data_IF_363275430732
#
_entry.id   IF_363275430732
#
_cell.length_a   1.000
_cell.length_b   1.000
_cell.length_c   1.000
_cell.angle_alpha   90.00
_cell.angle_beta   90.00
_cell.angle_gamma   90.00
#
_symmetry.space_group_name_H-M   'P 1'
#
loop_
_entity.id
_entity.type
_entity.pdbx_description
1 polymer ?
#
# COMPACT_ATOMS: atom_id res chain seq x y z
N UNK A 1 -11.67 15.89 -1.88
CA UNK A 1 -10.38 15.15 -1.21
C UNK A 1 -10.72 13.40 -1.03
N UNK A 2 -10.49 12.88 -1.51
CA UNK A 2 -11.27 11.44 -2.18
C UNK A 2 -11.76 10.79 -1.17
N UNK A 3 -10.82 10.41 -0.27
CA UNK A 3 -10.89 9.07 0.77
C UNK A 3 -12.11 10.01 1.86
N UNK A 4 -12.13 11.38 2.07
CA UNK A 4 -12.97 12.15 3.08
C UNK A 4 -14.34 12.02 2.11
N UNK A 5 -14.60 12.29 0.87
CA UNK A 5 -15.70 12.09 0.15
C UNK A 5 -16.11 10.96 0.22
N UNK A 6 -15.75 9.78 0.06
CA UNK A 6 -16.21 8.63 -0.04
C UNK A 6 -16.17 8.01 2.06
N UNK A 7 -16.04 9.11 2.86
CA UNK A 7 -15.99 8.31 4.06
C UNK A 7 -17.55 8.08 4.15
N UNK A 8 -18.39 8.97 4.06
CA UNK A 8 -20.42 9.14 4.56
C UNK A 8 -20.61 7.65 3.95
N UNK A 9 -20.76 7.64 2.67
CA UNK A 9 -21.44 6.48 2.06
C UNK A 9 -20.71 5.06 2.50
N UNK A 10 -19.62 5.16 3.46
CA UNK A 10 -18.61 3.56 3.41
C UNK A 10 -19.32 3.48 4.94
N UNK A 11 -18.98 4.45 5.78
CA UNK A 11 -19.31 4.16 7.36
C UNK A 11 -20.53 4.30 7.66
N UNK A 12 -21.53 4.76 6.92
CA UNK A 12 -23.05 4.67 7.20
C UNK A 12 -23.68 3.75 6.38
N UNK A 13 -23.35 2.35 6.16
CA UNK A 13 -23.60 1.12 5.23
C UNK A 13 -25.20 1.04 5.65
N UNK A 14 -25.72 0.86 5.14
CA UNK A 14 -27.23 0.28 5.85
C UNK A 14 -27.35 -1.52 5.47
N UNK A 15 -28.35 -2.04 5.69
CA UNK A 15 -28.14 -3.62 5.97
C UNK A 15 -28.74 -3.71 4.65
N UNK A 16 -28.74 -5.01 4.02
CA UNK A 16 -29.36 -5.40 2.61
C UNK A 16 -30.39 -5.70 2.86
N UNK A 17 -30.92 -6.40 4.07
CA UNK A 17 -32.36 -6.69 4.35
C UNK A 17 -32.20 -6.31 5.50
N UNK A 18 -33.10 -6.78 6.27
CA UNK A 18 -33.90 -6.23 7.63
C UNK A 18 -33.32 -8.09 8.95
N UNK A 19 -32.43 -8.85 8.55
CA UNK A 19 -32.36 -9.74 9.20
C UNK A 19 -31.00 -9.70 9.21
N UNK A 20 -30.98 -10.29 11.35
CA UNK A 20 -29.22 -10.22 11.48
C UNK A 20 -28.17 -10.01 11.19
N UNK A 21 -27.77 -11.06 10.08
CA UNK A 21 -26.87 -11.26 9.36
C UNK A 21 -26.64 -10.52 8.43
N UNK A 22 -27.45 -9.66 7.58
CA UNK A 22 -27.28 -8.31 6.85
C UNK A 22 -26.95 -7.18 7.83
N UNK A 23 -27.72 -7.23 9.23
CA UNK A 23 -26.83 -6.11 10.03
C UNK A 23 -25.92 -6.61 10.19
N UNK A 24 -25.37 -7.40 11.36
CA UNK A 24 -23.89 -7.76 11.29
C UNK A 24 -22.88 -7.25 10.17
N UNK A 25 -23.06 -7.50 9.56
CA UNK A 25 -22.42 -7.83 7.50
C UNK A 25 -22.36 -5.84 7.09
N UNK A 26 -23.37 -5.48 7.61
CA UNK A 26 -22.90 -3.81 7.41
C UNK A 26 -22.46 -2.95 8.43
N UNK A 27 -22.82 -3.42 9.72
CA UNK A 27 -21.87 -3.16 10.83
C UNK A 27 -20.02 -3.40 10.81
N UNK A 28 -19.93 -4.64 9.79
CA UNK A 28 -18.42 -5.30 10.17
C UNK A 28 -17.76 -4.29 8.94
N UNK A 29 -18.71 -3.72 7.54
CA UNK A 29 -17.90 -3.23 6.56
C UNK A 29 -18.06 -1.46 7.27
N UNK A 30 -18.70 -0.94 7.93
CA UNK A 30 -19.02 0.37 8.54
C UNK A 30 -17.67 0.22 9.88
N UNK A 31 -17.71 -0.79 10.21
CA UNK A 31 -16.02 -0.86 11.25
C UNK A 31 -14.73 -0.74 10.75
N UNK A 32 -15.24 -1.82 9.22
CA UNK A 32 -13.57 -1.53 8.98
C UNK A 32 -13.26 0.00 7.73
N UNK A 33 -14.36 0.54 7.57
CA UNK A 33 -14.43 1.79 6.51
C UNK A 33 -14.08 2.95 7.98
N UNK A 34 -14.31 2.74 9.12
CA UNK A 34 -13.74 3.57 10.48
C UNK A 34 -12.35 3.85 10.63
N UNK A 35 -12.02 2.49 10.24
CA UNK A 35 -10.00 2.14 10.60
C UNK A 35 -9.75 2.82 9.02
N UNK A 36 -10.10 2.06 7.99
CA UNK A 36 -9.76 2.98 7.02
C UNK A 36 -9.46 4.46 6.89
N UNK A 37 -11.08 5.11 6.84
CA UNK A 37 -10.89 6.06 7.08
C UNK A 37 -9.72 7.46 7.83
N UNK A 38 -9.78 6.40 9.31
CA UNK A 38 -8.88 6.83 10.37
C UNK A 38 -7.14 6.89 9.54
N UNK A 39 -6.72 5.74 8.90
CA UNK A 39 -5.22 5.44 8.12
C UNK A 39 -5.07 6.46 7.01
N UNK A 40 -6.06 6.48 5.99
CA UNK A 40 -6.40 7.45 4.69
C UNK A 40 -5.89 9.01 5.77
N UNK A 41 -6.58 9.33 6.50
CA UNK A 41 -6.44 10.93 7.05
C UNK A 41 -4.57 10.54 7.61
N UNK A 42 -4.22 9.58 8.06
CA UNK A 42 -2.26 9.55 8.47
C UNK A 42 -2.15 9.67 7.21
N UNK A 43 -2.22 8.87 6.35
CA UNK A 43 -1.87 8.77 4.92
C UNK A 43 -2.35 10.33 4.00
N UNK A 44 -2.72 11.24 4.34
CA UNK A 44 -3.11 12.56 3.75
C UNK A 44 -2.51 13.49 4.40
N UNK A 45 -1.85 13.14 5.22
CA UNK A 45 -0.71 14.12 6.13
C UNK A 45 0.81 14.00 5.84
N UNK A 46 0.74 12.87 4.66
CA UNK A 46 2.13 12.66 4.60
C UNK A 46 3.23 13.31 3.28
N UNK A 47 2.18 13.69 2.51
CA UNK A 47 2.86 14.10 1.00
C UNK A 47 3.74 15.92 1.50
N UNK A 48 2.65 16.53 2.59
CA UNK A 48 3.54 17.75 2.79
C UNK A 48 4.76 17.99 3.37
N UNK A 49 4.88 16.86 4.67
CA UNK A 49 5.72 16.38 5.26
C UNK A 49 7.31 15.64 4.20
N UNK A 50 6.14 15.00 3.81
CA UNK A 50 7.53 14.75 2.13
C UNK A 50 8.19 15.74 1.51
N UNK A 51 7.69 16.50 1.31
CA UNK A 51 7.64 18.12 0.44
C UNK A 51 8.60 18.86 1.34
N UNK A 52 7.98 18.74 2.46
CA UNK A 52 8.77 19.98 3.06
C UNK A 52 10.43 19.55 3.55
N UNK A 53 10.39 18.15 3.86
CA UNK A 53 11.99 17.05 3.91
C UNK A 53 12.15 17.42 2.57
N UNK A 54 11.77 17.11 1.18
CA UNK A 54 12.71 17.08 0.01
C UNK A 54 12.99 18.62 0.02
N UNK A 55 12.59 19.92 0.20
CA UNK A 55 12.59 21.35 0.23
C UNK A 55 14.05 21.81 0.83
N UNK A 56 14.00 20.98 2.32
CA UNK A 56 14.81 20.78 3.56
C UNK A 56 15.99 20.35 3.16
N UNK A 57 16.18 19.24 2.54
CA UNK A 57 17.89 18.69 1.38
C UNK A 57 17.80 19.64 0.57
N UNK A 58 17.07 19.78 -0.11
CA UNK A 58 17.44 20.74 -1.46
C UNK A 58 18.36 21.78 -1.09
N UNK A 59 17.78 22.63 0.11
CA UNK A 59 18.29 23.84 0.32
C UNK A 59 19.54 23.15 1.05
N UNK A 60 19.75 22.05 2.05
CA UNK A 60 21.18 21.78 2.38
C UNK A 60 22.06 21.70 1.33
N UNK A 61 22.00 21.00 -0.03
CA UNK A 61 22.75 21.02 -1.09
C UNK A 61 23.24 22.27 -1.97
N UNK A 62 22.28 23.16 -1.87
CA UNK A 62 22.40 24.58 -2.36
C UNK A 62 23.71 24.99 -1.50
N UNK A 63 23.71 25.58 -0.29
CA UNK A 63 24.29 25.75 0.78
C UNK A 63 25.63 25.09 0.81
N UNK A 64 25.95 23.85 0.79
CA UNK A 64 26.54 22.65 0.66
C UNK A 64 27.67 23.66 -1.16
N UNK A 65 26.84 23.62 -1.86
CA UNK A 65 27.32 23.75 -3.02
C UNK A 65 27.78 25.49 -3.41
N UNK A 66 27.23 26.46 -2.44
CA UNK A 66 27.53 27.92 -2.59
C UNK A 66 28.91 27.31 -1.17
N UNK A 67 28.99 27.43 -0.68
CA UNK A 67 30.41 27.05 0.44
C UNK A 67 31.56 26.70 -0.40
N UNK A 68 31.33 25.40 -0.82
CA UNK A 68 32.51 25.03 -2.31
C UNK A 68 32.29 25.93 -3.22
N UNK A 69 31.76 26.56 -3.93
CA UNK A 69 32.01 27.81 -4.85
C UNK A 69 32.78 28.91 -3.97
N UNK A 70 32.29 29.26 -2.79
CA UNK A 70 33.23 30.10 -1.88
C UNK A 70 34.62 29.82 -1.92
N UNK A 71 34.72 28.82 -1.57
CA UNK A 71 35.93 28.33 -1.14
C UNK A 71 36.69 27.76 -2.97
N UNK A 72 35.81 27.55 -3.48
CA UNK A 72 36.78 27.66 -4.66
C UNK A 72 37.37 29.26 -5.87
N UNK A 73 36.51 30.27 -4.71
CA UNK A 73 36.65 31.22 -5.15
C UNK A 73 37.45 31.98 -4.26
N UNK A 74 38.32 31.40 -3.19
CA UNK A 74 39.59 31.92 -2.52
C UNK A 74 41.16 31.32 -3.00
N UNK A 75 41.76 32.97 -2.94
CA UNK A 75 42.89 32.74 -4.02
C UNK A 75 44.07 31.24 -3.49
N UNK A 76 43.97 30.03 -2.57
CA UNK A 76 45.17 30.14 -2.05
C UNK A 76 44.67 28.26 -1.85
N UNK A 77 45.42 27.50 -2.57
CA UNK A 77 45.56 26.02 -3.05
C UNK A 77 45.63 24.83 -2.01
N UNK A 78 46.18 24.78 -1.18
CA UNK A 78 46.08 23.84 0.41
C UNK A 78 45.30 23.95 1.60
N UNK A 79 44.16 24.67 1.20
CA UNK A 79 42.82 24.28 1.96
C UNK A 79 41.86 23.42 1.41
N UNK A 80 41.85 23.82 0.08
CA UNK A 80 40.92 23.20 -0.69
C UNK A 80 41.11 21.99 -1.04
N UNK A 81 42.38 20.77 -1.07
CA UNK A 81 42.54 19.54 -1.05
C UNK A 81 41.69 18.30 0.12
N UNK A 82 41.57 18.98 1.12
CA UNK A 82 41.10 18.39 1.95
C UNK A 82 39.26 18.35 2.11
N UNK A 83 38.54 19.55 1.53
CA UNK A 83 37.26 19.75 1.07
C UNK A 83 36.45 19.39 0.08
N UNK A 84 37.65 18.96 -0.72
CA UNK A 84 37.17 18.71 -2.19
C UNK A 84 37.14 17.38 -1.91
N UNK A 85 37.88 16.39 -1.02
CA UNK A 85 37.92 14.79 -1.18
C UNK A 85 36.81 14.23 0.02
N UNK A 86 36.19 15.27 0.74
CA UNK A 86 35.36 15.59 1.85
C UNK A 86 34.17 15.63 1.12
N UNK A 87 33.66 16.57 -0.01
CA UNK A 87 32.50 16.54 -0.41
C UNK A 87 32.39 15.56 -1.48
N UNK A 88 33.42 15.31 -2.14
CA UNK A 88 33.53 14.04 -3.55
C UNK A 88 33.15 12.68 -2.89
N UNK A 89 33.52 12.23 -1.53
CA UNK A 89 33.04 11.25 -0.52
C UNK A 89 31.39 11.95 -0.10
N UNK A 90 31.01 12.79 0.32
CA UNK A 90 29.25 12.80 0.16
C UNK A 90 28.73 12.54 -0.64
N UNK A 91 29.26 12.99 -1.70
CA UNK A 91 27.70 12.65 -3.10
C UNK A 91 28.10 11.34 -3.21
N UNK A 92 29.39 10.83 -3.30
CA UNK A 92 29.01 9.17 -3.49
C UNK A 92 28.79 8.46 -2.50
N UNK A 93 28.64 8.77 -0.83
CA UNK A 93 27.87 8.07 0.02
C UNK A 93 26.03 8.23 -0.67
N UNK A 94 25.99 9.23 -1.05
CA UNK A 94 24.80 9.76 -1.25
C UNK A 94 23.95 8.81 -2.16
N UNK A 95 25.11 8.95 -2.98
CA UNK A 95 24.13 8.03 -4.61
C UNK A 95 24.19 6.54 -4.07
N UNK A 96 25.34 5.89 -3.90
CA UNK A 96 24.90 5.19 -2.56
C UNK A 96 23.93 4.49 -2.44
N UNK A 97 23.27 5.38 -1.26
CA UNK A 97 22.47 5.72 -0.30
C UNK A 97 20.97 5.60 -0.98
N UNK A 98 20.71 6.64 -1.73
CA UNK A 98 19.98 6.74 -3.14
C UNK A 98 19.60 5.58 -3.60
N UNK A 99 20.43 5.08 -4.48
CA UNK A 99 20.47 3.77 -4.94
C UNK A 99 19.83 2.60 -4.47
N UNK A 100 20.85 2.54 -3.08
CA UNK A 100 19.84 1.04 -2.20
C UNK A 100 18.88 0.98 -1.68
N UNK A 101 18.66 2.60 -1.65
CA UNK A 101 16.81 2.64 -1.05
C UNK A 101 16.08 2.12 -2.18
N UNK A 102 16.64 2.73 -3.54
CA UNK A 102 15.17 2.43 -4.28
C UNK A 102 15.44 1.31 -4.83
N UNK A 103 16.76 0.29 -4.81
CA UNK A 103 16.83 -1.30 -4.44
C UNK A 103 15.93 -1.89 -3.83
N UNK A 104 16.01 -1.29 -2.41
CA UNK A 104 15.21 -1.95 -1.57
C UNK A 104 13.75 -1.54 -1.99
N UNK A 105 13.25 -0.40 -2.25
CA UNK A 105 12.00 0.08 -2.49
C UNK A 105 11.04 -0.85 -3.55
N UNK A 106 12.04 -1.38 -4.51
CA UNK A 106 11.41 -1.85 -5.89
C UNK A 106 11.52 -3.43 -5.45
N UNK A 107 12.59 -3.89 -4.84
CA UNK A 107 12.35 -5.29 -4.00
C UNK A 107 11.20 -5.67 -3.53
N UNK A 108 10.53 -4.69 -2.26
CA UNK A 108 9.47 -4.90 -1.26
C UNK A 108 8.22 -4.76 -1.91
N UNK A 109 8.32 -4.13 -3.28
CA UNK A 109 6.81 -3.94 -4.07
C UNK A 109 6.55 -5.29 -4.88
N UNK A 110 8.09 -5.28 -5.24
CA UNK A 110 7.80 -7.24 -6.27
C UNK A 110 7.16 -8.43 -5.98
N UNK A 111 6.85 -8.49 -4.79
CA UNK A 111 6.50 -9.42 -3.67
C UNK A 111 4.67 -9.30 -3.62
N UNK A 112 4.42 -7.90 -3.71
CA UNK A 112 2.88 -7.23 -3.43
C UNK A 112 1.96 -7.73 -4.78
N UNK A 113 2.35 -7.82 -5.84
CA UNK A 113 1.76 -7.92 -6.97
C UNK A 113 1.65 -9.35 -7.41
N UNK A 114 2.32 -10.30 -6.61
CA UNK A 114 2.90 -11.99 -6.76
C UNK A 114 1.87 -12.53 -6.08
N UNK A 115 1.65 -11.63 -5.03
CA UNK A 115 0.84 -12.75 -3.48
C UNK A 115 -0.58 -12.29 -3.58
N UNK A 116 -0.83 -10.64 -4.37
CA UNK A 116 -2.17 -10.69 -4.85
C UNK A 116 -2.88 -11.31 -5.59
N UNK A 117 -1.86 -11.55 -6.49
CA UNK A 117 -2.57 -12.68 -7.67
C UNK A 117 -2.92 -13.74 -7.57
N UNK A 118 -2.06 -14.84 -6.22
CA UNK A 118 -2.17 -15.48 -6.07
C UNK A 118 -3.32 -15.73 -4.90
N UNK A 119 -3.39 -15.15 -4.09
CA UNK A 119 -4.57 -14.69 -3.45
C UNK A 119 -5.83 -14.36 -3.77
N UNK A 120 -5.67 -13.72 -5.01
CA UNK A 120 -7.08 -13.93 -6.45
C UNK A 120 -7.07 -15.08 -6.58
N UNK A 121 -6.09 -15.76 -7.23
CA UNK A 121 -5.68 -17.43 -7.91
C UNK A 121 -6.66 -18.62 -7.00
N UNK A 122 -6.05 -18.26 -5.66
CA UNK A 122 -6.86 -19.53 -4.43
C UNK A 122 -7.82 -18.95 -4.16
N UNK A 123 -8.61 -17.88 -4.04
CA UNK A 123 -9.91 -17.10 -3.79
C UNK A 123 -11.03 -17.81 -4.87
N UNK A 124 -10.59 -17.61 -6.36
CA UNK A 124 -11.42 -18.38 -7.59
C UNK A 124 -11.45 -19.70 -7.17
N UNK A 125 -10.49 -20.39 -7.29
CA UNK A 125 -10.55 -21.97 -7.02
C UNK A 125 -11.32 -22.34 -5.87
N UNK A 126 -11.41 -21.73 -4.80
CA UNK A 126 -12.05 -21.79 -3.38
C UNK A 126 -13.22 -21.90 -3.84
N UNK A 127 -13.71 -20.76 -4.62
CA UNK A 127 -15.21 -20.50 -4.45
C UNK A 127 -15.85 -21.47 -5.81
N UNK A 128 -15.01 -21.58 -6.75
CA UNK A 128 -15.88 -22.35 -7.53
C UNK A 128 -15.55 -24.53 -7.07
N UNK A 129 -14.76 -24.40 -6.57
CA UNK A 129 -14.74 -25.73 -6.20
C UNK A 129 -16.04 -26.06 -4.61
N UNK A 130 -15.96 -24.96 -3.79
CA UNK A 130 -17.62 -24.49 -2.86
C UNK A 130 -18.95 -24.94 -3.77
N UNK A 131 -18.97 -24.26 -4.44
CA UNK A 131 -20.12 -24.07 -5.71
C UNK A 131 -20.13 -25.58 -6.03
N UNK A 132 -19.25 -26.40 -6.53
CA UNK A 132 -19.50 -27.92 -7.35
C UNK A 132 -19.74 -28.73 -6.12
N UNK A 133 -19.60 -28.36 -4.80
CA UNK A 133 -19.87 -29.46 -3.91
C UNK A 133 -21.25 -29.41 -3.52
N UNK A 134 -21.93 -27.75 -3.54
CA UNK A 134 -23.18 -27.55 -2.96
C UNK A 134 -24.27 -28.33 -4.50
N UNK A 135 -23.85 -28.34 -5.14
CA UNK A 135 -24.26 -28.43 -6.87
C UNK A 135 -24.27 -30.19 -6.57
N UNK A 136 -23.49 -30.73 -6.22
CA UNK A 136 -23.50 -32.19 -6.23
C UNK A 136 -23.79 -32.44 -4.99
N UNK A 137 -23.96 -32.08 -3.98
CA UNK A 137 -24.72 -32.20 -2.48
C UNK A 137 -26.51 -31.99 -2.87
N UNK A 138 -26.86 -31.07 -3.48
CA UNK A 138 -27.97 -31.03 -4.15
C UNK A 138 -28.67 -32.27 -4.96
N UNK A 139 -28.03 -32.20 -5.78
CA UNK A 139 -28.06 -33.59 -6.45
C UNK A 139 -28.65 -34.55 -6.07
N UNK A 140 -27.55 -34.82 -4.98
CA UNK A 140 -27.53 -36.47 -4.31
C UNK A 140 -29.03 -36.43 -3.68
N UNK A 141 -29.07 -35.04 -2.97
CA UNK A 141 -30.16 -34.99 -2.29
C UNK A 141 -31.74 -34.98 -3.11
N UNK A 142 -31.62 -34.52 -4.62
CA UNK A 142 -32.74 -34.62 -5.06
C UNK A 142 -32.76 -36.24 -6.12
N UNK A 143 -32.11 -36.83 -6.12
CA UNK A 143 -31.84 -38.39 -6.72
C UNK A 143 -32.66 -39.26 -5.61
N UNK A 144 -31.90 -38.81 -3.92
CA UNK A 144 -32.37 -39.72 -2.82
C UNK A 144 -34.00 -39.59 -2.81
N UNK A 145 -34.37 -38.42 -3.33
CA UNK A 145 -35.70 -37.60 -2.70
C UNK A 145 -36.87 -38.53 -4.47
N UNK A 146 -36.09 -38.44 -5.33
CA UNK A 146 -36.93 -39.34 -6.50
C UNK A 146 -36.77 -40.78 -6.30
N UNK A 147 -36.01 -41.10 -5.68
CA UNK A 147 -35.91 -43.04 -5.52
C UNK A 147 -37.22 -43.04 -4.36
N UNK A 148 -37.61 -42.22 -3.31
CA UNK A 148 -38.40 -42.47 -2.34
C UNK A 148 -39.43 -42.23 -2.68
N UNK A 149 -40.01 -41.23 -3.99
CA UNK A 149 -41.17 -41.03 -4.74
C UNK A 149 -41.79 -42.21 -5.76
N UNK A 150 -40.82 -43.20 -5.52
CA UNK A 150 -40.86 -43.85 -7.09
C UNK A 150 -41.08 -45.76 -6.12
N UNK A 151 -40.57 -45.31 -4.75
CA UNK A 151 -41.30 -46.33 -3.92
C UNK A 151 -40.11 -47.57 -4.30
N UNK A 152 -38.70 -47.30 -3.96
CA UNK A 152 -37.88 -48.18 -4.21
C UNK A 152 -37.13 -47.60 -3.40
#
# INVERSE_FOLDING_TARGET
MAHADAAAPTVVLVPAAADEVSAGIAQLFSRHAEHYQALAGHAAAFPERFAHNLTASARSYASTEGANASSLWSPDARTLSPVIAHAAGAIQSLHADVRSFLWQLMSQLLPVTATFADAVTLLLLYLTGRWGLITLFLLVLRIRALLHQLGI
#
